data_IF_782671550746
#
_entry.id   IF_782671550746
#
_cell.length_a   1.000
_cell.length_b   1.000
_cell.length_c   1.000
_cell.angle_alpha   90.00
_cell.angle_beta   90.00
_cell.angle_gamma   90.00
#
_symmetry.space_group_name_H-M   'P 1'
#
loop_
_entity.id
_entity.type
_entity.pdbx_description
1 polymer ?
#
# COMPACT_ATOMS: atom_id res chain seq x y z
N UNK A 1 -28.23 -1.05 60.29
CA UNK A 1 -27.48 -1.51 61.55
C UNK A 1 -26.46 -1.13 60.36
N UNK A 2 -24.83 -0.80 61.26
CA UNK A 2 -23.74 -0.03 60.19
C UNK A 2 -23.14 -1.47 59.70
N UNK A 3 -22.42 -0.96 58.74
CA UNK A 3 -21.71 -2.13 57.88
C UNK A 3 -20.75 -2.10 58.83
N UNK A 4 -20.51 -3.87 58.45
CA UNK A 4 -19.45 -4.31 59.17
C UNK A 4 -18.02 -4.26 58.01
N UNK A 5 -16.94 -3.85 58.91
CA UNK A 5 -15.99 -3.25 57.97
C UNK A 5 -15.23 -4.32 56.85
N UNK A 6 -15.97 -5.20 57.23
CA UNK A 6 -15.73 -7.06 56.45
C UNK A 6 -16.00 -7.10 55.54
N UNK A 7 -17.42 -6.02 54.80
CA UNK A 7 -18.29 -6.14 53.59
C UNK A 7 -17.56 -4.77 53.40
N UNK A 8 -16.93 -3.94 53.46
CA UNK A 8 -16.33 -2.70 52.92
C UNK A 8 -14.76 -3.07 51.94
N UNK A 9 -14.37 -4.07 53.34
CA UNK A 9 -12.97 -4.48 52.39
C UNK A 9 -13.26 -5.51 51.50
N UNK A 10 -14.35 -6.30 51.31
CA UNK A 10 -14.48 -7.21 50.21
C UNK A 10 -14.81 -6.63 49.09
N UNK A 11 -15.88 -5.27 48.97
CA UNK A 11 -16.02 -4.28 47.82
C UNK A 11 -14.69 -4.09 47.14
N UNK A 12 -14.09 -3.21 48.09
CA UNK A 12 -12.68 -2.50 47.94
C UNK A 12 -11.73 -3.43 46.91
N UNK A 13 -11.45 -5.18 47.28
CA UNK A 13 -10.66 -5.86 46.93
C UNK A 13 -11.17 -6.68 45.60
N UNK A 14 -12.49 -6.54 45.40
CA UNK A 14 -13.16 -6.98 44.12
C UNK A 14 -13.18 -5.96 43.02
N UNK A 15 -13.15 -5.02 43.45
CA UNK A 15 -13.15 -3.86 42.56
C UNK A 15 -12.10 -3.54 41.84
N UNK A 16 -11.27 -3.50 43.09
CA UNK A 16 -9.32 -3.92 42.47
C UNK A 16 -9.05 -5.13 41.35
N UNK A 17 -9.32 -6.09 42.16
CA UNK A 17 -9.55 -7.32 41.06
C UNK A 17 -10.19 -7.13 39.99
N UNK A 18 -11.05 -6.75 39.79
CA UNK A 18 -11.89 -6.74 38.23
C UNK A 18 -10.83 -5.53 37.07
N UNK A 19 -10.87 -4.25 38.07
CA UNK A 19 -9.72 -3.39 37.76
C UNK A 19 -8.43 -3.58 37.12
N UNK A 20 -8.01 -4.19 37.92
CA UNK A 20 -6.56 -5.43 37.40
C UNK A 20 -6.88 -5.85 35.92
N UNK A 21 -7.91 -6.76 36.11
CA UNK A 21 -8.08 -7.76 35.05
C UNK A 21 -8.01 -7.10 34.07
N UNK A 22 -8.83 -6.14 33.70
CA UNK A 22 -9.72 -4.72 32.76
C UNK A 22 -8.33 -4.19 32.18
N UNK A 23 -7.27 -3.85 33.20
CA UNK A 23 -6.44 -2.79 33.04
C UNK A 23 -5.23 -3.93 32.24
N UNK A 24 -5.23 -4.84 32.55
CA UNK A 24 -3.92 -6.04 32.10
C UNK A 24 -4.43 -6.14 30.78
N UNK A 25 -5.63 -6.62 30.22
CA UNK A 25 -6.56 -6.59 28.94
C UNK A 25 -6.61 -5.61 27.81
N UNK A 26 -6.77 -4.68 28.89
CA UNK A 26 -6.97 -3.13 27.53
C UNK A 26 -5.41 -2.75 27.33
N UNK A 27 -4.69 -2.97 28.32
CA UNK A 27 -3.00 -3.10 27.84
C UNK A 27 -2.58 -4.12 26.74
N UNK A 28 -3.03 -5.28 26.53
CA UNK A 28 -2.46 -6.21 26.10
C UNK A 28 -3.24 -5.98 24.32
N UNK A 29 -4.52 -5.74 24.39
CA UNK A 29 -5.26 -5.26 23.11
C UNK A 29 -4.76 -4.07 22.43
N UNK A 30 -4.35 -3.22 23.03
CA UNK A 30 -4.06 -1.48 22.52
C UNK A 30 -2.67 -2.13 21.70
N UNK A 31 -1.60 -2.89 22.17
CA UNK A 31 -0.58 -3.51 21.72
C UNK A 31 -0.74 -4.06 20.44
N UNK A 32 -1.69 -5.24 20.84
CA UNK A 32 -2.03 -6.21 19.50
C UNK A 32 -2.69 -5.53 18.63
N UNK A 33 -3.54 -4.41 18.40
CA UNK A 33 -3.99 -3.45 17.73
C UNK A 33 -2.80 -2.67 16.54
N UNK A 34 -1.88 -1.55 17.25
CA UNK A 34 -1.12 -0.95 16.78
C UNK A 34 0.22 -1.53 15.84
N UNK A 35 0.74 -2.84 15.73
CA UNK A 35 1.70 -3.61 15.63
C UNK A 35 0.77 -3.68 14.01
N UNK A 36 -0.18 -4.69 14.03
CA UNK A 36 -0.43 -4.71 12.48
C UNK A 36 -0.38 -3.13 11.42
N UNK A 37 -0.88 -2.33 11.80
CA UNK A 37 -1.63 -1.20 11.53
C UNK A 37 -0.14 -0.35 10.97
N UNK A 38 1.10 -0.10 11.61
CA UNK A 38 2.24 -0.04 11.39
C UNK A 38 2.82 -0.71 10.01
N UNK A 39 2.78 -2.12 9.74
CA UNK A 39 3.33 -2.82 9.09
C UNK A 39 2.37 -3.25 7.54
N UNK A 40 1.16 -2.90 7.93
CA UNK A 40 0.28 -3.11 6.99
C UNK A 40 0.46 -1.16 6.22
N UNK A 41 0.76 -0.45 7.30
CA UNK A 41 1.48 1.58 6.39
C UNK A 41 2.35 0.89 5.82
N UNK A 42 3.49 0.08 6.60
CA UNK A 42 4.50 0.61 5.87
C UNK A 42 4.74 -0.08 4.17
N UNK A 43 3.64 -1.14 4.40
CA UNK A 43 3.20 -2.24 3.24
C UNK A 43 3.38 -1.46 1.99
N UNK A 44 1.91 -0.45 2.38
CA UNK A 44 1.14 0.54 1.25
C UNK A 44 2.51 1.11 0.92
N UNK A 45 3.31 1.89 1.71
CA UNK A 45 4.29 2.76 1.29
C UNK A 45 5.48 2.07 0.53
N UNK A 46 5.72 0.58 0.46
CA UNK A 46 6.76 0.08 -0.44
C UNK A 46 5.57 -0.33 -1.50
N UNK A 47 4.79 -0.69 -1.82
CA UNK A 47 3.38 -0.76 -2.96
C UNK A 47 3.94 0.41 -3.79
N UNK A 48 3.55 1.44 -3.25
CA UNK A 48 3.66 2.86 -3.92
C UNK A 48 4.47 3.36 -4.76
N UNK A 49 5.75 2.85 -3.68
CA UNK A 49 7.11 3.31 -4.51
C UNK A 49 7.22 2.26 -5.69
N UNK A 50 6.90 1.06 -5.66
CA UNK A 50 7.40 0.02 -6.84
C UNK A 50 5.95 0.42 -7.57
N UNK A 51 4.78 1.05 -7.67
CA UNK A 51 3.63 1.36 -8.31
C UNK A 51 4.54 2.61 -9.49
N UNK A 52 5.19 3.53 -8.69
CA UNK A 52 6.19 4.67 -9.25
C UNK A 52 6.83 4.42 -10.41
N UNK A 53 7.68 3.41 -9.50
CA UNK A 53 8.22 3.10 -10.48
C UNK A 53 8.36 2.25 -11.69
N UNK A 54 6.99 1.60 -11.99
CA UNK A 54 6.43 0.99 -12.81
C UNK A 54 5.68 1.34 -13.96
N UNK A 55 5.33 2.82 -13.21
CA UNK A 55 4.69 3.57 -14.21
C UNK A 55 6.11 4.30 -15.12
N UNK A 56 6.86 4.64 -14.41
CA UNK A 56 8.12 5.37 -15.41
C UNK A 56 8.49 4.22 -16.25
N UNK A 57 8.14 3.01 -15.84
CA UNK A 57 9.06 1.90 -16.99
C UNK A 57 8.48 2.00 -18.19
N UNK A 58 7.09 1.91 -17.85
CA UNK A 58 5.79 2.13 -18.50
C UNK A 58 5.64 3.44 -19.27
N UNK A 59 6.13 4.57 -19.01
CA UNK A 59 6.10 5.46 -19.76
C UNK A 59 7.32 5.79 -20.90
N UNK A 60 8.40 5.42 -20.43
CA UNK A 60 9.62 4.40 -21.32
C UNK A 60 9.53 3.95 -22.43
N UNK A 61 8.61 3.15 -21.95
CA UNK A 61 8.31 1.69 -23.61
C UNK A 61 7.30 2.77 -24.26
N UNK A 62 6.33 3.20 -24.04
CA UNK A 62 5.04 4.04 -24.91
C UNK A 62 6.33 4.69 -25.52
N UNK A 63 7.12 5.70 -24.87
CA UNK A 63 7.69 6.66 -26.11
C UNK A 63 8.45 5.87 -27.21
N UNK A 64 9.42 4.65 -26.33
CA UNK A 64 10.36 4.08 -27.63
C UNK A 64 9.09 3.12 -28.65
N UNK A 65 7.84 2.75 -28.32
CA UNK A 65 7.14 2.65 -29.12
C UNK A 65 6.49 3.03 -30.07
N UNK A 66 6.20 4.31 -29.56
CA UNK A 66 5.88 5.60 -30.54
C UNK A 66 7.15 5.73 -31.62
N UNK A 67 8.38 6.19 -30.81
CA UNK A 67 9.02 6.08 -32.09
C UNK A 67 9.23 4.98 -33.26
N UNK A 68 9.27 3.50 -32.77
CA UNK A 68 9.30 2.59 -33.34
C UNK A 68 8.01 2.45 -34.88
N UNK A 69 7.02 2.61 -34.33
CA UNK A 69 5.61 3.15 -34.75
C UNK A 69 6.06 4.04 -35.85
N UNK A 70 6.31 5.16 -35.55
CA UNK A 70 6.79 6.20 -36.67
C UNK A 70 7.78 5.62 -37.47
N UNK A 71 8.98 4.73 -37.23
CA UNK A 71 10.19 4.46 -38.00
C UNK A 71 9.71 3.45 -38.92
N UNK A 72 8.62 2.74 -38.64
CA UNK A 72 8.36 1.59 -39.53
C UNK A 72 7.23 2.11 -40.23
N UNK A 73 6.33 3.22 -40.10
CA UNK A 73 5.06 3.55 -40.90
C UNK A 73 5.77 4.68 -42.18
N UNK A 74 6.46 5.68 -41.16
CA UNK A 74 7.51 6.51 -42.01
C UNK A 74 8.44 6.05 -43.27
N UNK A 75 9.08 5.30 -42.73
CA UNK A 75 9.96 4.24 -43.74
C UNK A 75 9.13 3.34 -44.77
N UNK A 76 8.04 2.43 -44.73
CA UNK A 76 7.22 2.05 -45.49
C UNK A 76 6.62 2.87 -46.57
N UNK A 77 6.45 3.94 -46.22
CA UNK A 77 5.98 5.25 -47.38
C UNK A 77 6.95 5.77 -47.96
N UNK A 78 8.18 5.85 -47.46
CA UNK A 78 9.06 6.09 -48.09
C UNK A 78 9.90 5.48 -48.83
N UNK A 79 10.20 4.33 -48.90
CA UNK A 79 10.44 3.05 -49.64
C UNK A 79 9.56 3.24 -50.82
N UNK A 80 8.07 3.01 -50.53
CA UNK A 80 7.28 2.50 -51.51
C UNK A 80 7.08 3.77 -52.81
N UNK A 81 7.31 5.24 -52.25
CA UNK A 81 7.74 6.25 -53.16
C UNK A 81 9.13 6.07 -53.66
N UNK A 82 9.83 5.88 -52.99
CA UNK A 82 10.78 5.46 -53.45
C UNK A 82 11.41 4.50 -55.06
N UNK A 83 10.47 3.50 -54.63
CA UNK A 83 10.63 2.16 -56.19
C UNK A 83 9.62 2.56 -56.60
N UNK A 84 8.40 3.42 -56.80
CA UNK A 84 7.91 3.90 -57.67
C UNK A 84 8.56 4.72 -58.59
N UNK A 85 9.51 5.69 -58.11
CA UNK A 85 10.19 6.82 -58.57
C UNK A 85 11.10 5.49 -59.68
N UNK A 86 11.82 5.07 -59.45
CA UNK A 86 12.85 3.83 -59.70
C UNK A 86 11.97 3.24 -60.76
N UNK A 87 10.91 3.02 -60.54
CA UNK A 87 9.81 1.84 -61.75
C UNK A 87 9.42 3.39 -62.74
N UNK A 88 9.55 4.29 -62.58
CA UNK A 88 8.71 5.45 -63.63
C UNK A 88 9.70 5.65 -64.35
N UNK A 89 10.98 5.49 -64.22
CA UNK A 89 12.60 5.53 -64.87
C UNK A 89 12.40 5.05 -65.51
#
# INVERSE_FOLDING_TARGET
>A
MPPEPAFIIGLICGTIATLLIQWYGRRKVRQATLAPDLDARRGVELLDGENARRIGQIDRLQDRLATVERIVTDSAHGLDREIESLRAR
#
